data_IF_225948031884
#
_entry.id   IF_225948031884
#
_cell.length_a   1.000
_cell.length_b   1.000
_cell.length_c   1.000
_cell.angle_alpha   90.00
_cell.angle_beta   90.00
_cell.angle_gamma   90.00
#
_symmetry.space_group_name_H-M   'P 1'
#
loop_
_entity.id
_entity.type
_entity.pdbx_description
1 polymer ?
#
# COMPACT_ATOMS: atom_id res chain seq x y z
N UNK A 1 -75.48 34.81 23.04
CA UNK A 1 -75.52 33.79 23.69
C UNK A 1 -74.70 32.58 22.52
N UNK A 2 -73.77 32.03 23.96
CA UNK A 2 -72.91 30.99 23.21
C UNK A 2 -71.34 31.23 22.17
N UNK A 3 -70.22 31.04 22.83
CA UNK A 3 -68.89 31.51 22.73
C UNK A 3 -68.39 30.31 21.64
N UNK A 4 -67.91 30.72 20.35
CA UNK A 4 -67.22 30.18 19.84
C UNK A 4 -66.20 29.58 20.88
N UNK A 5 -65.85 28.09 20.21
CA UNK A 5 -65.02 26.88 20.53
C UNK A 5 -63.62 27.65 19.37
N UNK A 6 -62.47 28.10 19.90
CA UNK A 6 -60.79 28.06 19.38
C UNK A 6 -60.56 26.67 19.41
N UNK A 7 -60.43 26.25 17.92
CA UNK A 7 -59.75 25.36 17.76
C UNK A 7 -57.88 25.51 17.81
N UNK A 8 -57.16 25.04 18.55
CA UNK A 8 -55.54 25.36 18.83
C UNK A 8 -55.21 24.44 17.97
N UNK A 9 -54.44 24.47 17.04
CA UNK A 9 -54.26 23.76 15.87
C UNK A 9 -52.40 23.25 16.99
N UNK A 10 -52.38 22.09 16.67
CA UNK A 10 -51.36 21.99 17.56
C UNK A 10 -49.59 21.17 16.43
N UNK A 11 -49.04 22.48 15.67
CA UNK A 11 -47.85 22.17 14.84
C UNK A 11 -46.92 21.54 15.32
N UNK A 12 -47.20 19.68 15.43
CA UNK A 12 -45.98 19.43 16.20
C UNK A 12 -45.35 19.29 14.70
N UNK A 13 -43.81 20.50 14.91
CA UNK A 13 -42.69 20.32 14.12
C UNK A 13 -41.46 18.79 14.74
N UNK A 14 -41.62 18.07 14.13
CA UNK A 14 -40.99 16.79 13.85
C UNK A 14 -39.54 17.74 13.44
N UNK A 15 -38.80 17.71 14.57
CA UNK A 15 -37.36 17.90 14.09
C UNK A 15 -36.68 16.69 14.24
N UNK A 16 -36.64 16.31 12.78
CA UNK A 16 -35.60 15.12 11.91
C UNK A 16 -34.15 16.00 12.40
N UNK A 17 -33.78 15.41 13.38
CA UNK A 17 -32.29 15.21 14.17
C UNK A 17 -31.35 14.26 12.75
N UNK A 18 -30.91 14.73 11.93
CA UNK A 18 -29.62 14.86 11.17
C UNK A 18 -28.99 13.87 12.02
N UNK A 19 -28.65 12.54 12.45
CA UNK A 19 -27.86 12.45 13.40
C UNK A 19 -26.81 12.07 12.01
N UNK A 20 -26.03 12.83 11.71
CA UNK A 20 -24.85 12.16 11.14
C UNK A 20 -24.07 12.18 11.98
N UNK A 21 -23.88 10.52 12.33
CA UNK A 21 -22.54 10.15 13.01
C UNK A 21 -21.05 9.70 12.44
N UNK A 22 -20.67 11.14 11.70
CA UNK A 22 -19.02 11.46 11.36
C UNK A 22 -18.74 10.62 12.39
N UNK A 23 -18.05 9.36 12.39
CA UNK A 23 -16.68 9.11 13.04
C UNK A 23 -15.71 10.22 13.20
N UNK A 24 -15.71 10.47 14.50
CA UNK A 24 -14.65 11.66 14.77
C UNK A 24 -13.31 11.01 14.40
N UNK A 25 -12.39 10.58 13.81
CA UNK A 25 -11.32 9.99 13.35
C UNK A 25 -10.69 10.57 14.67
N UNK A 26 -10.31 10.09 15.66
CA UNK A 26 -9.42 10.04 16.18
C UNK A 26 -7.84 10.59 15.69
N UNK A 27 -7.31 11.82 15.60
CA UNK A 27 -6.13 12.78 15.23
C UNK A 27 -5.03 11.51 15.87
N UNK A 28 -4.75 11.28 16.90
CA UNK A 28 -3.85 10.50 17.84
C UNK A 28 -4.43 9.24 17.91
N UNK A 29 -3.98 8.40 16.38
CA UNK A 29 -3.65 6.91 16.64
C UNK A 29 -2.37 6.52 17.75
N UNK A 30 -2.91 6.14 18.54
CA UNK A 30 -1.49 5.66 19.38
C UNK A 30 -1.00 4.14 18.52
N UNK A 31 0.13 4.20 18.37
CA UNK A 31 0.58 3.04 17.75
C UNK A 31 0.16 1.72 18.27
N UNK A 32 -0.27 0.84 17.80
CA UNK A 32 -1.18 -0.52 18.59
C UNK A 32 -0.14 -1.87 19.26
N UNK A 33 0.26 -1.00 20.47
CA UNK A 33 0.91 -2.03 21.03
C UNK A 33 1.10 -3.08 20.96
N UNK A 34 -0.07 -4.46 20.42
CA UNK A 34 -0.89 -5.08 20.59
C UNK A 34 -0.12 -6.18 19.35
N UNK A 35 0.63 -5.61 18.58
CA UNK A 35 0.94 -6.53 17.06
C UNK A 35 2.07 -6.77 17.52
N UNK A 36 3.01 -6.73 18.26
CA UNK A 36 4.32 -7.14 17.96
C UNK A 36 5.49 -5.93 18.04
N UNK A 37 7.05 -6.81 18.14
CA UNK A 37 8.12 -5.80 18.02
C UNK A 37 8.57 -5.65 16.59
N UNK A 38 7.95 -6.61 15.83
CA UNK A 38 8.67 -6.52 14.18
C UNK A 38 7.73 -6.02 13.33
N UNK A 39 7.12 -4.40 13.79
CA UNK A 39 6.17 -3.86 12.91
C UNK A 39 6.89 -2.97 11.79
N UNK A 40 5.85 -3.11 10.82
CA UNK A 40 6.44 -2.08 9.31
C UNK A 40 5.34 -0.95 9.15
N UNK A 41 5.33 0.08 8.41
CA UNK A 41 6.93 0.98 8.09
C UNK A 41 7.55 0.41 9.08
N UNK A 42 8.48 1.33 8.42
CA UNK A 42 10.07 2.05 9.51
C UNK A 42 11.07 3.15 9.11
N UNK A 43 11.30 3.82 9.65
CA UNK A 43 12.44 4.90 9.21
C UNK A 43 13.54 3.92 8.55
N UNK A 44 14.06 4.00 7.79
CA UNK A 44 15.56 3.32 7.47
C UNK A 44 16.57 4.45 7.56
N UNK A 45 17.63 4.21 8.63
CA UNK A 45 18.55 5.10 8.66
C UNK A 45 19.92 4.88 7.88
N UNK A 46 20.02 5.23 6.88
CA UNK A 46 21.56 4.87 6.00
C UNK A 46 23.02 4.39 7.08
N UNK A 47 22.97 5.57 7.36
CA UNK A 47 24.26 5.56 8.36
C UNK A 47 24.44 4.31 9.65
N UNK A 48 23.54 3.10 9.43
CA UNK A 48 23.04 2.25 10.35
C UNK A 48 23.46 0.90 9.66
N UNK A 49 22.94 0.81 8.61
CA UNK A 49 22.93 -0.53 7.18
C UNK A 49 24.24 -1.36 8.21
N UNK A 50 24.36 -2.53 7.68
CA UNK A 50 25.10 -4.13 7.90
C UNK A 50 25.03 -4.38 6.17
N UNK A 51 25.86 -4.11 5.58
CA UNK A 51 26.48 -4.87 4.30
C UNK A 51 25.83 -6.36 4.26
N UNK A 52 24.82 -7.14 4.00
CA UNK A 52 24.41 -8.48 3.30
C UNK A 52 24.99 -8.77 1.96
N UNK A 53 24.67 -10.11 1.90
CA UNK A 53 24.39 -11.04 0.52
C UNK A 53 23.42 -11.78 0.41
N UNK A 54 22.14 -11.20 0.25
CA UNK A 54 20.84 -12.13 -0.44
C UNK A 54 20.91 -12.33 -1.53
N UNK A 55 20.36 -13.50 -2.10
CA UNK A 55 20.29 -14.12 -3.78
C UNK A 55 18.90 -13.48 -4.07
N UNK A 56 18.29 -12.73 -4.90
CA UNK A 56 16.81 -12.25 -4.80
C UNK A 56 16.48 -12.77 -7.11
N UNK A 57 15.86 -13.66 -6.89
CA UNK A 57 15.82 -13.93 -8.39
C UNK A 57 14.57 -13.53 -9.00
N UNK A 58 13.82 -12.51 -9.76
CA UNK A 58 12.36 -12.70 -10.16
C UNK A 58 12.50 -13.66 -11.49
N UNK A 59 11.25 -13.83 -11.68
CA UNK A 59 10.92 -14.67 -12.53
C UNK A 59 8.82 -14.14 -13.41
N UNK A 60 8.80 -13.06 -14.29
CA UNK A 60 7.88 -12.48 -13.94
C UNK A 60 7.59 -12.54 -15.61
N UNK A 61 6.03 -12.67 -15.50
CA UNK A 61 5.46 -13.29 -16.79
C UNK A 61 4.17 -11.99 -17.30
N UNK A 62 4.16 -11.34 -18.40
CA UNK A 62 3.25 -10.78 -19.23
C UNK A 62 1.56 -10.91 -18.47
N UNK A 63 0.92 -10.68 -17.88
CA UNK A 63 0.08 -10.78 -17.05
C UNK A 63 -1.59 -10.02 -17.56
N UNK A 64 -2.29 -10.19 -17.65
CA UNK A 64 -3.76 -9.50 -17.97
C UNK A 64 -3.76 -8.95 -16.43
N UNK A 65 -4.61 -8.02 -16.33
CA UNK A 65 -4.47 -6.93 -15.42
C UNK A 65 -6.19 -6.71 -15.25
N UNK A 66 -6.26 -6.75 -13.61
CA UNK A 66 -7.42 -6.94 -13.13
C UNK A 66 -7.04 -5.31 -11.97
N UNK A 67 -8.01 -4.13 -12.32
CA UNK A 67 -7.60 -3.19 -11.32
C UNK A 67 -8.73 -3.14 -10.42
N UNK A 68 -9.01 -3.06 -9.45
CA UNK A 68 -9.87 -3.51 -8.15
C UNK A 68 -9.48 -2.17 -7.11
N UNK A 69 -10.47 -0.97 -6.93
CA UNK A 69 -11.20 0.23 -6.15
C UNK A 69 -11.60 -0.06 -4.94
N UNK A 70 -10.60 -0.59 -4.04
CA UNK A 70 -11.18 -0.80 -2.25
C UNK A 70 -11.01 0.91 -2.45
N UNK A 71 -11.41 0.29 -0.67
CA UNK A 71 -12.08 1.48 0.30
C UNK A 71 -10.59 2.62 0.33
N UNK A 72 -9.55 2.19 0.31
CA UNK A 72 -8.73 2.98 1.05
C UNK A 72 -6.98 2.36 -0.22
N UNK A 73 -7.44 1.91 -1.14
CA UNK A 73 -6.30 1.47 -2.27
C UNK A 73 -6.67 1.14 -3.46
N UNK A 74 -6.08 1.44 -4.46
CA UNK A 74 -5.91 0.55 -6.09
C UNK A 74 -5.07 -0.53 -5.62
N UNK A 75 -5.86 -1.80 -6.17
CA UNK A 75 -4.95 -2.76 -6.30
C UNK A 75 -5.01 -3.60 -7.36
N UNK A 76 -4.00 -3.62 -7.88
CA UNK A 76 -3.97 -4.20 -9.90
C UNK A 76 -2.79 -5.93 -9.39
N UNK A 77 -4.50 -6.67 -9.84
CA UNK A 77 -4.00 -8.08 -9.03
C UNK A 77 -3.70 -9.11 -10.40
N UNK A 78 -2.83 -9.56 -10.67
CA UNK A 78 -2.20 -10.41 -11.41
C UNK A 78 -2.41 -11.88 -11.44
N UNK A 79 -2.55 -12.67 -13.14
CA UNK A 79 -2.18 -13.59 -13.03
C UNK A 79 -1.45 -14.79 -12.28
N UNK A 80 -1.61 -15.94 -12.00
CA UNK A 80 -0.42 -16.98 -11.35
C UNK A 80 0.31 -17.49 -12.65
N UNK A 81 1.61 -17.64 -11.70
CA UNK A 81 2.65 -18.01 -12.57
C UNK A 81 4.05 -17.35 -12.74
N UNK A 82 3.65 -16.01 -11.78
CA UNK A 82 5.45 -14.83 -11.67
C UNK A 82 5.09 -15.40 -10.26
N UNK A 83 6.91 -15.16 -10.08
CA UNK A 83 7.51 -15.23 -8.68
C UNK A 83 9.01 -14.96 -7.88
N UNK A 84 8.95 -14.22 -7.20
CA UNK A 84 10.41 -14.59 -6.92
C UNK A 84 10.71 -15.41 -6.32
N UNK A 85 12.51 -15.43 -6.12
CA UNK A 85 13.09 -16.63 -5.30
C UNK A 85 13.89 -15.39 -4.63
N UNK A 86 13.52 -15.88 -3.09
CA UNK A 86 15.18 -14.92 -2.16
C UNK A 86 15.37 -16.14 -1.07
N UNK A 87 16.53 -16.46 -1.60
CA UNK A 87 17.88 -17.49 -0.46
C UNK A 87 16.96 -18.58 -1.06
N UNK A 88 16.88 -18.95 -2.31
CA UNK A 88 15.91 -20.10 -2.70
C UNK A 88 14.37 -20.60 -1.97
N UNK A 89 14.19 -19.54 -1.92
CA UNK A 89 12.53 -19.71 -1.17
C UNK A 89 11.96 -18.76 -2.37
N UNK A 90 10.96 -19.59 -2.93
CA UNK A 90 10.06 -18.84 -3.84
C UNK A 90 8.57 -17.95 -3.42
N UNK A 91 8.11 -17.38 -3.74
CA UNK A 91 7.20 -16.52 -3.27
C UNK A 91 6.50 -15.83 -4.92
N UNK A 92 5.26 -16.16 -4.54
CA UNK A 92 4.19 -15.98 -6.42
C UNK A 92 3.63 -14.69 -5.76
N UNK A 93 4.03 -14.20 -6.81
CA UNK A 93 3.23 -12.60 -6.82
C UNK A 93 2.21 -12.30 -7.07
N UNK A 94 1.38 -11.66 -6.12
CA UNK A 94 0.00 -11.64 -5.79
C UNK A 94 -0.56 -10.05 -6.49
N UNK A 95 -0.31 -9.42 -6.65
CA UNK A 95 -0.82 -8.23 -6.96
C UNK A 95 0.16 -6.53 -6.73
N UNK A 96 0.06 -5.93 -6.95
CA UNK A 96 0.28 -4.55 -6.24
C UNK A 96 -0.64 -3.37 -6.23
N UNK A 97 -0.15 -2.56 -4.95
CA UNK A 97 -0.75 -1.33 -4.86
C UNK A 97 0.08 0.01 -4.37
N UNK A 98 -0.68 0.75 -4.22
CA UNK A 98 -0.09 2.40 -3.95
C UNK A 98 -0.72 2.36 -2.38
N UNK A 99 0.71 3.44 -2.31
CA UNK A 99 0.49 4.01 -0.57
C UNK A 99 0.51 5.91 -0.82
N UNK A 100 -0.12 7.11 -0.71
CA UNK A 100 0.09 8.08 -0.71
C UNK A 100 -0.49 8.60 0.86
N UNK A 101 0.73 9.22 1.58
CA UNK A 101 1.98 9.33 1.13
C UNK A 101 2.60 7.77 1.13
N UNK A 102 3.88 8.05 0.97
CA UNK A 102 4.57 6.67 1.18
C UNK A 102 4.67 6.26 2.60
N UNK A 103 4.46 4.99 2.92
CA UNK A 103 4.78 4.09 4.19
C UNK A 103 6.21 4.25 4.64
N UNK A 104 7.17 3.84 4.10
CA UNK A 104 8.64 4.18 4.70
C UNK A 104 9.05 5.15 4.81
N UNK A 105 9.84 5.69 5.50
CA UNK A 105 10.44 6.81 5.50
C UNK A 105 12.55 6.28 5.23
N UNK A 106 13.13 7.37 4.60
CA UNK A 106 14.65 6.83 4.51
C UNK A 106 15.00 8.44 4.89
N UNK A 107 15.69 7.82 5.88
CA UNK A 107 16.58 9.27 7.09
C UNK A 107 15.87 9.98 7.31
N UNK A 108 14.57 9.96 7.71
CA UNK A 108 13.70 10.97 8.06
C UNK A 108 12.90 11.51 7.01
N UNK A 109 13.04 10.88 5.76
CA UNK A 109 12.86 11.98 4.95
C UNK A 109 10.96 10.84 3.99
N UNK A 110 10.26 11.98 4.43
CA UNK A 110 8.67 11.12 4.04
C UNK A 110 8.85 11.21 2.23
N UNK A 111 8.19 10.34 1.26
CA UNK A 111 8.71 10.46 0.47
C UNK A 111 6.44 11.04 -0.26
N UNK A 112 6.42 11.28 -1.31
CA UNK A 112 4.86 11.47 -1.81
C UNK A 112 3.79 10.40 -2.23
N UNK A 113 4.31 9.08 -2.58
CA UNK A 113 3.82 8.20 -2.83
C UNK A 113 5.14 6.96 -2.46
N UNK A 114 4.46 5.48 -3.04
CA UNK A 114 5.04 4.35 -2.36
C UNK A 114 4.05 3.30 -3.10
N UNK A 115 4.66 2.51 -3.87
CA UNK A 115 4.31 1.42 -4.34
C UNK A 115 4.90 -0.06 -3.93
N UNK A 116 4.00 -1.13 -3.53
CA UNK A 116 4.11 -2.74 -2.76
C UNK A 116 3.93 -3.30 -4.15
N UNK A 117 4.88 -4.47 -4.12
CA UNK A 117 4.36 -5.73 -5.07
C UNK A 117 4.56 -7.05 -3.96
N UNK A 118 3.72 -7.36 -3.77
CA UNK A 118 3.38 -7.96 -2.98
C UNK A 118 3.30 -10.30 -3.19
N UNK A 119 3.88 -10.68 -2.61
CA UNK A 119 4.63 -11.92 -2.98
C UNK A 119 3.88 -12.67 -1.96
N UNK A 120 3.97 -13.68 -2.29
CA UNK A 120 3.36 -15.32 -0.78
C UNK A 120 4.12 -16.46 -1.16
N UNK A 121 4.16 -16.93 0.14
CA UNK A 121 4.38 -18.41 0.18
C UNK A 121 3.63 -18.60 0.77
N UNK A 122 2.85 -19.71 1.11
CA UNK A 122 2.33 -20.83 1.80
C UNK A 122 3.32 -21.97 2.47
N UNK A 123 3.53 -22.40 3.38
CA UNK A 123 4.32 -22.71 4.12
C UNK A 123 3.38 -24.23 4.17
N UNK A 124 3.70 -25.59 4.83
CA UNK A 124 3.04 -26.50 5.05
C UNK A 124 2.03 -26.97 6.37
N UNK A 125 2.21 -25.65 6.98
CA UNK A 125 1.89 -25.53 8.34
C UNK A 125 0.31 -24.51 8.04
N UNK A 126 0.12 -24.56 6.82
CA UNK A 126 -0.26 -23.12 6.00
C UNK A 126 -0.24 -21.72 6.46
N UNK A 127 0.27 -21.44 7.29
CA UNK A 127 1.28 -20.04 7.47
C UNK A 127 1.42 -19.25 6.09
N UNK A 128 0.90 -18.13 6.31
CA UNK A 128 1.62 -16.95 4.82
C UNK A 128 2.76 -16.86 5.30
N UNK A 129 3.39 -16.48 4.53
CA UNK A 129 5.21 -15.87 4.76
C UNK A 129 4.77 -14.95 2.72
N UNK A 130 5.39 -13.51 3.45
CA UNK A 130 5.06 -12.52 2.50
C UNK A 130 6.61 -12.30 2.15
N UNK A 131 6.93 -11.97 1.07
CA UNK A 131 8.25 -11.09 0.34
C UNK A 131 7.45 -9.98 -0.36
N UNK A 132 7.48 -8.46 0.18
CA UNK A 132 7.31 -7.42 -0.15
C UNK A 132 8.28 -6.49 -1.14
N UNK A 133 8.35 -6.24 -2.47
CA UNK A 133 9.32 -4.72 -2.58
C UNK A 133 8.09 -4.14 -2.68
N UNK A 134 9.30 -2.76 -1.89
CA UNK A 134 8.61 -1.26 -2.14
C UNK A 134 9.51 -0.81 -2.90
N UNK A 135 8.66 0.57 -3.32
CA UNK A 135 9.30 1.56 -4.33
C UNK A 135 9.08 2.89 -4.08
N UNK A 136 9.84 3.61 -3.41
CA UNK A 136 9.60 4.91 -3.42
C UNK A 136 9.53 5.75 -4.38
N UNK A 137 8.72 7.04 -4.35
CA UNK A 137 8.25 8.03 -5.33
C UNK A 137 8.79 9.65 -5.09
N UNK A 138 9.27 10.24 -5.88
CA UNK A 138 10.11 11.73 -5.34
C UNK A 138 9.00 12.23 -6.67
N UNK A 139 8.86 13.89 -6.37
CA UNK A 139 8.27 14.64 -7.26
C UNK A 139 9.22 14.68 -8.23
N UNK A 140 8.81 14.58 -9.43
CA UNK A 140 9.65 14.58 -11.05
C UNK A 140 8.87 14.81 -12.09
N UNK A 141 9.86 13.88 -12.66
CA UNK A 141 9.32 13.55 -14.49
C UNK A 141 7.99 12.95 -14.25
N UNK A 142 7.41 12.76 -15.51
CA UNK A 142 6.04 11.81 -15.66
C UNK A 142 6.36 10.34 -15.71
N UNK A 143 5.82 10.08 -15.15
CA UNK A 143 5.99 8.18 -15.44
C UNK A 143 5.01 7.32 -16.10
N UNK A 144 5.18 7.08 -17.07
CA UNK A 144 4.75 5.85 -17.84
C UNK A 144 4.27 4.67 -17.43
N UNK A 145 4.65 3.75 -16.51
CA UNK A 145 4.09 2.84 -15.89
C UNK A 145 3.07 3.09 -14.69
N UNK A 146 2.94 4.22 -14.32
CA UNK A 146 2.04 4.77 -13.29
C UNK A 146 0.49 4.90 -14.71
N UNK A 147 0.88 5.40 -15.41
CA UNK A 147 -0.51 6.02 -16.56
C UNK A 147 -0.70 4.29 -17.01
N UNK A 148 -0.42 3.23 -17.10
CA UNK A 148 -1.26 2.05 -16.99
C UNK A 148 -2.20 1.63 -16.21
N UNK A 149 -1.97 2.26 -15.11
CA UNK A 149 -3.13 2.34 -13.63
C UNK A 149 -4.16 3.37 -13.69
N UNK A 150 -3.35 4.59 -13.23
CA UNK A 150 -4.30 6.04 -12.95
C UNK A 150 -5.62 5.93 -14.11
N UNK A 151 -4.94 5.29 -14.96
CA UNK A 151 -6.87 5.77 -16.07
C UNK A 151 -7.33 5.14 -16.09
N UNK A 152 -7.39 4.03 -15.67
CA UNK A 152 -8.31 3.21 -15.53
C UNK A 152 -9.01 2.49 -14.06
N UNK A 153 -8.66 2.91 -13.30
CA UNK A 153 -8.85 3.26 -11.77
C UNK A 153 -10.65 3.04 -12.06
N UNK A 154 -11.23 2.24 -11.61
CA UNK A 154 -13.12 2.12 -11.74
C UNK A 154 -13.17 3.60 -10.47
N UNK A 155 -14.27 4.39 -10.81
CA UNK A 155 -15.01 5.52 -10.48
C UNK A 155 -15.23 5.18 -8.55
N UNK A 156 -16.16 4.35 -8.72
CA UNK A 156 -16.92 3.77 -7.59
C UNK A 156 -15.84 2.56 -6.72
N UNK A 157 -15.88 2.56 -5.73
CA UNK A 157 -15.30 1.73 -4.77
C UNK A 157 -16.02 0.16 -4.69
N UNK A 158 -15.24 -0.86 -5.13
CA UNK A 158 -15.79 -2.15 -4.95
C UNK A 158 -16.33 -2.55 -6.43
N UNK A 159 -15.72 -1.46 -7.67
CA UNK A 159 -15.60 -1.98 -9.27
C UNK A 159 -14.20 -2.49 -9.47
N UNK A 160 -14.65 -3.48 -10.15
CA UNK A 160 -12.97 -3.90 -11.33
C UNK A 160 -13.45 -3.89 -12.49
N UNK A 161 -11.79 -3.28 -13.06
CA UNK A 161 -12.18 -3.39 -14.55
C UNK A 161 -11.08 -4.47 -14.90
N UNK A 162 -11.41 -4.88 -15.96
CA UNK A 162 -10.25 -6.52 -16.39
C UNK A 162 -10.15 -6.27 -17.84
N UNK A 163 -8.84 -6.60 -18.12
CA UNK A 163 -8.39 -6.18 -19.36
C UNK A 163 -8.03 -7.34 -20.34
N UNK A 164 -8.75 -7.90 -21.22
CA UNK A 164 -8.55 -9.18 -21.70
C UNK A 164 -7.87 -9.38 -23.01
N UNK A 165 -7.40 -7.78 -23.13
CA UNK A 165 -6.73 -7.84 -24.87
C UNK A 165 -5.27 -6.91 -24.55
N UNK A 166 -4.62 -6.35 -22.87
CA UNK A 166 -3.61 -5.69 -23.11
C UNK A 166 -2.89 -6.55 -21.46
N UNK A 167 -1.89 -6.74 -22.06
CA UNK A 167 -0.77 -7.79 -21.04
C UNK A 167 0.30 -6.67 -20.44
N UNK A 168 0.20 -6.62 -18.91
CA UNK A 168 1.44 -5.76 -18.00
C UNK A 168 2.47 -6.50 -17.60
N UNK A 169 3.65 -6.01 -17.86
CA UNK A 169 5.05 -6.57 -17.70
C UNK A 169 5.65 -6.20 -16.92
N UNK A 170 5.66 -6.79 -14.86
CA UNK A 170 6.20 -5.63 -14.15
C UNK A 170 7.64 -6.21 -14.09
N UNK A 171 8.33 -6.99 -14.82
CA UNK A 171 9.67 -7.10 -15.23
C UNK A 171 10.39 -6.16 -15.65
N UNK A 172 9.66 -5.42 -16.81
CA UNK A 172 10.33 -4.11 -16.80
C UNK A 172 10.37 -3.06 -15.92
N UNK A 173 9.83 -2.51 -15.18
CA UNK A 173 10.08 -1.79 -14.07
C UNK A 173 11.07 -2.57 -13.25
N UNK A 174 11.40 -3.98 -12.59
CA UNK A 174 11.90 -4.11 -11.92
C UNK A 174 13.19 -4.54 -12.07
N UNK A 175 13.63 -4.88 -13.90
CA UNK A 175 15.03 -4.60 -14.38
C UNK A 175 15.64 -3.15 -14.56
N UNK A 176 15.16 -2.19 -14.22
CA UNK A 176 15.64 -0.81 -14.92
C UNK A 176 15.67 -0.31 -13.23
N UNK A 177 14.68 -0.49 -12.48
CA UNK A 177 14.48 0.53 -11.42
C UNK A 177 14.82 0.25 -10.28
N UNK A 178 15.25 -1.58 -9.97
CA UNK A 178 15.44 -2.33 -8.87
C UNK A 178 16.39 -3.18 -8.52
N UNK A 179 17.62 -2.48 -8.61
CA UNK A 179 19.03 -3.00 -8.30
C UNK A 179 19.54 -3.21 -6.60
N UNK A 180 19.83 -2.20 -6.10
CA UNK A 180 20.34 -2.59 -4.63
C UNK A 180 19.07 -2.04 -4.06
N UNK A 181 18.73 -2.56 -2.44
CA UNK A 181 17.36 -2.12 -1.89
C UNK A 181 17.86 -2.41 -0.34
N UNK A 182 17.06 -2.69 0.61
CA UNK A 182 16.86 -1.61 2.07
C UNK A 182 16.60 -3.43 2.09
N UNK A 183 17.15 -4.35 3.40
CA UNK A 183 16.19 -5.60 3.51
C UNK A 183 15.94 -5.67 4.85
N UNK A 184 14.67 -6.10 5.61
CA UNK A 184 14.73 -6.17 7.06
C UNK A 184 13.10 -7.33 7.27
N UNK A 185 12.98 -7.52 8.13
CA UNK A 185 11.97 -8.42 8.19
C UNK A 185 11.38 -7.65 9.62
N UNK A 186 9.56 -7.55 8.94
CA UNK A 186 8.81 -6.95 9.36
C UNK A 186 7.03 -7.60 9.06
N UNK A 187 6.00 -6.73 8.93
CA UNK A 187 5.11 -6.87 9.25
C UNK A 187 3.88 -6.33 8.12
N UNK A 188 2.87 -7.11 8.06
CA UNK A 188 2.11 -6.25 6.78
C UNK A 188 2.06 -4.68 7.46
N UNK A 189 1.01 -3.96 6.30
CA UNK A 189 1.36 -2.80 6.76
C UNK A 189 -0.32 -2.65 7.16
N UNK A 190 -1.32 -3.38 6.96
CA UNK A 190 -2.58 -3.64 6.94
C UNK A 190 -3.19 -4.73 7.90
N UNK A 191 -4.26 -5.03 8.78
CA UNK A 191 -4.67 -5.43 9.60
C UNK A 191 -4.70 -7.20 9.29
N UNK A 192 -4.16 -7.89 9.40
CA UNK A 192 -4.10 -8.04 10.99
C UNK A 192 -2.54 -7.92 11.63
N UNK A 193 -1.80 -6.69 10.81
CA UNK A 193 -0.23 -6.52 10.99
C UNK A 193 0.61 -7.72 11.20
N UNK A 194 0.47 -9.24 10.84
CA UNK A 194 1.04 -10.48 10.87
C UNK A 194 2.80 -10.03 10.36
N UNK A 195 3.47 -10.52 11.11
CA UNK A 195 4.50 -10.43 11.16
C UNK A 195 5.70 -11.77 10.98
N UNK A 196 5.62 -11.49 9.17
CA UNK A 196 5.83 -12.52 8.68
C UNK A 196 6.24 -12.26 7.36
N UNK A 197 6.71 -10.90 7.19
CA UNK A 197 7.02 -10.13 5.94
C UNK A 197 8.57 -9.71 5.89
N UNK A 198 9.24 -10.24 4.34
CA UNK A 198 10.02 -9.96 3.91
C UNK A 198 9.86 -8.48 3.79
N UNK A 199 10.70 -7.46 4.00
CA UNK A 199 10.85 -6.40 2.91
C UNK A 199 11.86 -6.19 2.14
N UNK A 200 12.20 -5.59 1.47
CA UNK A 200 13.09 -5.26 -0.20
C UNK A 200 12.60 -4.07 -0.55
N UNK A 201 13.08 -2.99 0.06
CA UNK A 201 12.74 -1.61 -0.20
C UNK A 201 13.78 -1.18 -1.00
N UNK A 202 13.50 -0.42 -2.51
CA UNK A 202 14.43 -0.17 -3.34
C UNK A 202 15.11 0.91 -3.12
N UNK A 203 16.40 1.17 -3.26
CA UNK A 203 17.37 1.88 -2.72
C UNK A 203 17.33 3.29 -3.72
N UNK A 204 16.60 2.91 -5.32
CA UNK A 204 16.51 3.83 -6.42
C UNK A 204 14.87 4.43 -5.87
N UNK A 205 15.22 6.33 -5.77
CA UNK A 205 13.58 6.96 -5.70
C UNK A 205 13.76 7.43 -7.19
N UNK A 206 12.50 6.45 -7.35
CA UNK A 206 11.35 7.17 -8.43
C UNK A 206 10.96 7.99 -8.72
N UNK A 207 10.78 9.05 -10.04
CA UNK A 207 10.18 9.53 -10.34
C UNK A 207 8.71 9.69 -10.85
N UNK A 208 7.76 10.48 -10.23
CA UNK A 208 6.28 11.07 -10.53
C UNK A 208 6.05 12.09 -10.85
N UNK A 209 5.23 12.76 -11.90
CA UNK A 209 4.57 13.88 -11.65
C UNK A 209 3.57 14.16 -10.65
N UNK A 210 3.55 15.59 -10.40
CA UNK A 210 2.81 16.17 -9.07
C UNK A 210 1.36 15.56 -9.99
N UNK A 211 0.94 15.70 -10.97
CA UNK A 211 -0.43 15.21 -11.40
C UNK A 211 -0.92 14.12 -10.95
N UNK A 212 0.29 12.89 -11.50
CA UNK A 212 -0.16 11.67 -11.30
C UNK A 212 -0.23 11.07 -9.61
N UNK A 213 0.86 12.10 -8.73
CA UNK A 213 0.51 12.16 -7.39
C UNK A 213 -0.78 12.42 -7.05
N UNK A 214 -1.05 13.62 -6.95
CA UNK A 214 -2.66 13.93 -6.48
C UNK A 214 -3.53 13.59 -7.27
N UNK A 215 -3.52 12.45 -8.61
CA UNK A 215 -4.88 11.40 -9.21
C UNK A 215 -4.49 10.21 -8.25
N UNK A 216 -3.56 9.55 -7.61
CA UNK A 216 -3.82 8.88 -6.96
C UNK A 216 -4.31 8.96 -5.60
N UNK A 217 -3.64 10.17 -5.18
CA UNK A 217 -4.22 10.56 -3.11
C UNK A 217 -5.62 11.17 -3.75
N UNK A 218 -6.25 11.35 -4.53
CA UNK A 218 -7.59 11.89 -4.84
C UNK A 218 -8.28 10.99 -4.38
N UNK A 219 -7.60 9.01 -4.84
CA UNK A 219 -8.67 8.39 -5.42
C UNK A 219 -8.59 7.46 -3.85
N UNK A 220 -7.09 7.36 -3.35
CA UNK A 220 -6.75 6.16 -2.12
C UNK A 220 -7.00 7.30 -1.11
N UNK A 221 -6.69 8.84 -0.94
CA UNK A 221 -6.43 9.20 0.22
C UNK A 221 -5.79 8.89 1.17
N UNK A 222 -4.97 9.60 2.13
CA UNK A 222 -3.76 9.34 3.14
C UNK A 222 -4.10 8.27 3.40
N UNK A 223 -3.60 6.68 2.92
CA UNK A 223 -3.54 5.41 3.21
C UNK A 223 -2.34 4.84 4.05
N UNK A 224 -1.72 5.87 4.14
CA UNK A 224 0.00 5.42 4.69
C UNK A 224 -0.40 4.63 6.29
N UNK A 225 0.41 3.83 7.19
CA UNK A 225 0.45 3.62 8.14
C UNK A 225 1.23 4.23 8.84
N UNK A 226 1.29 4.77 10.34
CA UNK A 226 2.34 5.81 10.69
C UNK A 226 3.72 4.56 10.77
N UNK A 227 4.98 5.43 10.99
CA UNK A 227 6.37 4.60 11.68
C UNK A 227 6.13 3.81 12.37
N UNK A 228 6.78 2.77 12.70
CA UNK A 228 6.89 1.43 13.62
C UNK A 228 8.50 1.94 14.15
N UNK A 229 8.82 1.60 15.34
CA UNK A 229 10.03 1.41 15.80
C UNK A 229 10.72 0.12 15.16
N UNK A 230 11.96 0.18 15.21
CA UNK A 230 13.29 -0.47 14.62
C UNK A 230 13.09 -1.82 15.48
N UNK A 231 13.08 -1.25 17.06
CA UNK A 231 13.48 -2.70 17.62
C UNK A 231 14.27 -3.22 18.16
N UNK A 232 15.79 -2.59 17.50
CA UNK A 232 17.10 -3.34 17.53
C UNK A 232 16.94 -4.81 16.28
N UNK A 233 16.22 -4.59 15.06
CA UNK A 233 15.95 -5.27 14.25
C UNK A 233 17.70 -4.58 13.34
N UNK A 234 17.90 -5.43 12.56
CA UNK A 234 19.02 -4.89 11.71
C UNK A 234 18.36 -4.80 10.55
N UNK A 235 18.61 -3.75 9.63
CA UNK A 235 18.27 -3.04 8.36
C UNK A 235 19.87 -3.73 7.62
N UNK A 236 19.60 -4.81 6.64
CA UNK A 236 20.69 -4.67 5.41
C UNK A 236 20.71 -3.73 4.47
N UNK A 237 21.77 -3.78 3.78
CA UNK A 237 21.74 -3.20 2.49
C UNK A 237 22.47 -4.20 1.65
N UNK A 238 21.83 -4.38 0.42
CA UNK A 238 21.92 -5.23 -0.62
C UNK A 238 22.34 -4.90 -1.64
N UNK A 239 23.68 -5.54 -2.75
CA UNK A 239 23.62 -5.18 -3.55
C UNK A 239 23.70 -6.08 -4.64
N UNK A 240 22.65 -5.42 -5.66
CA UNK A 240 22.85 -6.40 -6.96
C UNK A 240 23.56 -6.57 -8.09
#
# INVERSE_FOLDING_TARGET
MIPSQVKILLLMLLSFACNSNKKERNPYILPDLDHGFHQSPINIITDSLQDANHQIMGNYKPSHEEIVHLENTVEVEYDSGSYLSFDGVQYSFKQLHFHTPAEHMIDGITYPMEIHLVHTNIDSTENHHYFVISMLFKIGRYNYFLEDFINYVPSDVGDTVHFVDRYFNISDLLKKEFDDYYHYTGSLTTPPYTETVQWAVANHILEASPTQIAKLNKIEGNNARHIQSVNGRKIEFIHQ
#
